data_IF_735867853031
#
_entry.id   IF_735867853031
#
_cell.length_a   1.000
_cell.length_b   1.000
_cell.length_c   1.000
_cell.angle_alpha   90.00
_cell.angle_beta   90.00
_cell.angle_gamma   90.00
#
_symmetry.space_group_name_H-M   'P 1'
#
loop_
_entity.id
_entity.type
_entity.pdbx_description
1 polymer ?
#
# COMPACT_ATOMS: atom_id res chain seq x y z
N UNK A 1 -0.37 8.13 11.46
CA UNK A 1 -1.36 7.25 11.45
C UNK A 1 -1.94 7.22 10.27
N UNK A 2 -2.67 8.41 9.75
CA UNK A 2 -3.84 8.04 8.17
C UNK A 2 -2.16 7.42 7.10
N UNK A 3 -1.74 8.09 6.93
CA UNK A 3 -0.60 7.73 5.70
C UNK A 3 -0.35 6.29 5.79
N UNK A 4 -0.11 5.52 6.87
CA UNK A 4 0.00 4.23 7.48
C UNK A 4 -1.43 3.62 6.71
N UNK A 5 -2.30 3.75 7.83
CA UNK A 5 -3.72 2.82 7.88
C UNK A 5 -4.61 3.00 6.90
N UNK A 6 -4.48 4.02 6.19
CA UNK A 6 -5.04 4.25 4.21
C UNK A 6 -3.81 4.37 3.58
N UNK A 7 -3.03 2.74 3.30
CA UNK A 7 -1.95 2.41 2.53
C UNK A 7 -1.89 3.27 1.32
N UNK A 8 -3.18 2.90 0.45
CA UNK A 8 -3.43 2.58 -0.84
C UNK A 8 -4.04 4.36 -1.13
N UNK A 9 -4.85 4.39 -0.38
CA UNK A 9 -6.13 5.45 -0.93
C UNK A 9 -4.95 7.26 -0.13
N UNK A 10 -4.33 7.02 0.33
CA UNK A 10 -3.37 8.12 0.58
C UNK A 10 -1.86 8.62 -0.05
N UNK A 11 -1.17 7.38 -0.01
CA UNK A 11 -0.02 6.88 -1.21
C UNK A 11 0.53 5.64 -1.41
N UNK A 12 0.61 4.89 -2.41
CA UNK A 12 0.43 3.63 -2.61
C UNK A 12 1.96 3.17 -3.45
N UNK A 13 2.80 2.02 -2.49
CA UNK A 13 3.99 1.71 -3.40
C UNK A 13 3.49 0.22 -3.85
N UNK A 14 2.11 -0.08 -3.84
CA UNK A 14 1.49 -1.39 -4.03
C UNK A 14 1.26 -1.19 -5.81
N UNK A 15 1.45 -0.33 -5.88
CA UNK A 15 0.29 0.65 -7.34
C UNK A 15 2.18 0.59 -8.04
N UNK A 16 3.47 1.41 -7.32
CA UNK A 16 4.28 1.65 -7.55
C UNK A 16 4.88 0.34 -8.55
N UNK A 17 4.79 -1.38 -7.95
CA UNK A 17 4.80 -2.19 -8.61
C UNK A 17 4.46 -2.91 -9.32
N UNK A 18 3.09 -2.27 -9.53
CA UNK A 18 2.01 -2.90 -10.73
C UNK A 18 2.30 -1.86 -12.09
N UNK A 19 2.59 -0.71 -11.78
CA UNK A 19 3.00 0.25 -12.56
C UNK A 19 4.09 -0.15 -13.96
N UNK A 20 5.01 -0.82 -14.24
CA UNK A 20 5.45 -1.73 -15.03
C UNK A 20 4.73 -2.31 -16.20
N UNK A 21 4.60 -3.03 -14.95
CA UNK A 21 2.78 -4.16 -15.74
C UNK A 21 2.15 -3.29 -17.10
N UNK A 22 1.52 -2.36 -16.69
CA UNK A 22 0.57 -1.72 -16.87
C UNK A 22 1.60 -0.66 -18.15
N UNK A 23 2.82 -0.22 -17.98
CA UNK A 23 3.36 0.60 -19.09
C UNK A 23 3.67 -0.21 -20.32
N UNK A 24 3.41 -1.95 -19.92
CA UNK A 24 4.35 -2.72 -21.09
C UNK A 24 2.95 -2.56 -22.03
N UNK A 25 1.62 -2.10 -21.78
CA UNK A 25 0.38 -2.29 -22.04
C UNK A 25 -0.11 -1.32 -22.90
N UNK A 26 0.56 0.08 -22.23
CA UNK A 26 0.11 0.93 -23.11
C UNK A 26 0.83 1.18 -24.27
N UNK A 27 -0.51 2.10 -25.60
CA UNK A 27 -0.21 1.79 -27.02
C UNK A 27 0.85 2.96 -27.01
N UNK A 28 0.42 4.19 -26.58
CA UNK A 28 1.16 5.94 -26.34
C UNK A 28 1.00 6.57 -24.95
N UNK A 29 2.54 7.26 -24.45
CA UNK A 29 2.54 7.88 -23.45
C UNK A 29 1.57 8.74 -23.04
N UNK A 30 0.33 9.18 -24.06
CA UNK A 30 -0.60 10.37 -24.19
C UNK A 30 -1.48 9.44 -22.66
N UNK A 31 -1.58 8.55 -22.90
CA UNK A 31 -2.53 7.40 -22.18
C UNK A 31 -2.29 7.69 -20.31
N UNK A 32 -0.60 7.88 -20.53
CA UNK A 32 -0.31 7.84 -18.77
C UNK A 32 -0.81 8.70 -18.15
N UNK A 33 -1.53 10.15 -18.34
CA UNK A 33 -1.96 10.82 -17.24
C UNK A 33 -3.68 9.87 -17.10
N UNK A 34 -4.36 9.55 -17.82
CA UNK A 34 -5.62 8.93 -17.50
C UNK A 34 -5.06 7.72 -17.02
N UNK A 35 -4.92 6.97 -16.78
CA UNK A 35 -4.01 5.82 -16.66
C UNK A 35 -3.73 5.86 -15.22
N UNK A 36 -2.55 6.61 -14.83
CA UNK A 36 -1.69 6.54 -13.70
C UNK A 36 -2.60 7.68 -12.92
N UNK A 37 -2.73 8.70 -12.93
CA UNK A 37 -2.83 10.27 -12.43
C UNK A 37 -4.20 10.00 -12.52
N UNK A 38 -5.33 9.68 -12.99
CA UNK A 38 -6.59 9.60 -13.13
C UNK A 38 -7.30 8.70 -12.17
N UNK A 39 -6.50 7.37 -12.46
CA UNK A 39 -6.64 6.11 -11.52
C UNK A 39 -6.73 6.50 -9.84
N UNK A 40 -5.21 7.15 -9.82
CA UNK A 40 -5.06 7.27 -8.09
C UNK A 40 -6.29 8.61 -7.48
N UNK A 41 -6.67 9.38 -8.46
CA UNK A 41 -7.70 10.53 -8.08
C UNK A 41 -9.01 9.82 -7.93
N UNK A 42 -9.42 8.51 -9.01
CA UNK A 42 -10.19 8.00 -8.72
C UNK A 42 -10.34 6.81 -7.16
N UNK A 43 -9.22 6.40 -7.16
CA UNK A 43 -9.10 5.89 -5.67
C UNK A 43 -9.13 6.71 -4.49
N UNK A 44 -8.85 8.00 -4.49
CA UNK A 44 -8.40 8.41 -3.46
C UNK A 44 -10.33 9.42 -2.81
N UNK A 45 -10.86 9.52 -4.15
CA UNK A 45 -12.68 9.53 -3.73
C UNK A 45 -13.00 8.32 -3.29
N UNK A 46 -12.91 7.28 -3.60
CA UNK A 46 -13.22 6.36 -2.78
C UNK A 46 -12.82 5.75 -1.54
N UNK A 47 -11.58 6.38 -0.88
CA UNK A 47 -10.70 5.68 0.17
C UNK A 47 -11.41 7.36 0.94
N UNK A 48 -11.77 8.40 0.35
CA UNK A 48 -12.26 9.43 1.27
C UNK A 48 -13.74 9.52 1.56
N UNK A 49 -14.57 8.63 0.81
CA UNK A 49 -16.29 8.26 1.07
C UNK A 49 -16.14 7.38 1.81
N UNK A 50 -15.39 6.28 1.80
CA UNK A 50 -15.20 4.86 2.91
C UNK A 50 -14.45 5.54 4.26
N UNK A 51 -13.67 6.58 4.41
CA UNK A 51 -13.26 6.93 5.38
C UNK A 51 -14.48 7.86 6.32
N UNK A 52 -15.26 8.59 5.33
CA UNK A 52 -16.73 9.16 5.98
C UNK A 52 -17.13 8.30 6.87
N UNK A 53 -17.70 7.20 5.78
CA UNK A 53 -18.79 6.25 6.33
C UNK A 53 -18.48 5.50 7.78
N UNK A 54 -16.69 5.15 7.76
CA UNK A 54 -16.36 4.64 8.80
C UNK A 54 -16.15 5.53 10.02
N UNK A 55 -15.97 6.77 10.15
CA UNK A 55 -15.97 7.76 10.63
C UNK A 55 -17.66 8.06 11.42
N UNK A 56 -18.59 7.63 10.42
CA UNK A 56 -19.89 7.86 10.54
C UNK A 56 -20.23 6.48 11.85
N UNK A 57 -20.42 5.27 11.07
CA UNK A 57 -20.42 3.90 12.12
C UNK A 57 -19.36 3.65 13.01
N UNK A 58 -18.19 4.04 13.42
CA UNK A 58 -17.14 3.61 14.22
C UNK A 58 -17.46 5.25 15.09
N UNK A 59 -17.67 6.22 14.89
CA UNK A 59 -18.04 7.19 15.75
C UNK A 59 -18.64 7.19 17.07
N UNK A 60 -18.57 8.02 18.29
CA UNK A 60 -19.37 8.00 19.52
C UNK A 60 -20.73 7.57 18.99
N UNK A 61 -21.65 7.91 18.07
CA UNK A 61 -22.79 8.26 17.90
C UNK A 61 -23.24 7.05 16.51
N UNK A 62 -22.04 6.23 16.20
CA UNK A 62 -22.15 5.08 15.48
C UNK A 62 -22.80 3.85 15.69
N UNK A 63 -23.04 2.79 15.08
CA UNK A 63 -23.70 1.04 15.46
C UNK A 63 -22.59 0.54 15.73
N UNK A 64 -22.54 0.14 17.51
CA UNK A 64 -21.00 -1.01 17.86
C UNK A 64 -20.86 -1.91 16.60
N UNK A 65 -19.69 -2.33 16.26
CA UNK A 65 -19.46 -3.53 15.39
C UNK A 65 -20.11 -4.51 16.35
N UNK A 66 -20.75 -4.83 15.93
CA UNK A 66 -21.82 -5.75 16.91
C UNK A 66 -20.95 -7.53 15.91
N UNK A 67 -20.34 -7.73 14.89
CA UNK A 67 -20.17 -8.99 14.06
C UNK A 67 -18.84 -9.00 14.92
N UNK A 68 -17.85 -8.72 15.21
CA UNK A 68 -16.83 -9.30 15.80
C UNK A 68 -15.93 -9.75 14.68
N UNK A 69 -16.16 -9.34 13.60
CA UNK A 69 -15.31 -9.92 12.48
C UNK A 69 -14.89 -9.15 11.38
N UNK A 70 -14.59 -8.06 11.99
CA UNK A 70 -13.35 -6.54 11.55
C UNK A 70 -13.89 -5.65 10.62
N UNK A 71 -12.59 -5.13 10.22
CA UNK A 71 -13.33 -4.19 8.97
C UNK A 71 -14.02 -4.66 7.74
N UNK A 72 -13.35 -5.88 6.87
CA UNK A 72 -14.42 -6.48 5.95
C UNK A 72 -15.87 -6.28 6.31
N UNK A 73 -15.96 -7.49 7.65
CA UNK A 73 -17.65 -7.42 7.80
C UNK A 73 -18.51 -5.98 7.70
N UNK A 74 -18.23 -4.93 8.07
CA UNK A 74 -18.47 -4.05 8.11
C UNK A 74 -19.31 -3.44 6.93
N UNK A 75 -18.54 -3.67 5.61
CA UNK A 75 -19.39 -3.30 4.35
C UNK A 75 -20.12 -3.48 4.24
N UNK A 76 -20.50 -4.65 4.37
CA UNK A 76 -21.63 -5.31 4.39
C UNK A 76 -23.35 -4.91 5.47
N UNK A 77 -22.53 -4.41 6.70
CA UNK A 77 -23.67 -3.61 7.29
C UNK A 77 -23.64 -2.12 6.67
N UNK A 78 -22.54 -1.85 6.37
CA UNK A 78 -22.92 -0.33 5.80
C UNK A 78 -23.56 -0.34 4.73
N UNK A 79 -23.37 -1.12 3.78
CA UNK A 79 -23.95 -1.07 2.45
C UNK A 79 -25.34 -1.42 2.89
N UNK A 80 -26.23 -2.67 3.88
CA UNK A 80 -27.53 -3.24 3.99
C UNK A 80 -28.07 -1.86 4.63
N UNK A 81 -27.31 -0.96 5.51
CA UNK A 81 -27.89 0.35 6.31
C UNK A 81 -28.36 1.46 5.25
N UNK A 82 -27.76 1.44 4.59
CA UNK A 82 -27.60 3.20 3.54
C UNK A 82 -28.14 2.90 2.24
N UNK A 83 -28.41 1.59 1.63
CA UNK A 83 -28.89 1.20 0.68
C UNK A 83 -29.98 0.05 0.44
N UNK A 84 -30.78 0.38 -0.62
CA UNK A 84 -32.17 -0.45 -0.45
C UNK A 84 -31.14 -1.86 -1.19
N UNK A 85 -31.77 -2.97 -0.99
CA UNK A 85 -31.34 -4.40 -1.04
C UNK A 85 -30.54 -4.89 -2.30
N UNK A 86 -31.24 -4.31 -3.30
CA UNK A 86 -30.65 -4.45 -4.66
C UNK A 86 -29.44 -3.61 -4.86
N UNK A 87 -29.25 -2.46 -4.63
CA UNK A 87 -28.04 -1.78 -4.12
C UNK A 87 -26.90 -2.33 -3.44
N UNK A 88 -27.29 -2.38 -2.15
CA UNK A 88 -26.45 -3.60 -1.32
C UNK A 88 -25.58 -4.28 -1.75
N UNK A 89 -26.74 -5.44 -2.63
CA UNK A 89 -26.00 -6.55 -2.98
C UNK A 89 -24.65 -6.43 -4.11
N UNK A 90 -24.99 -5.09 -4.68
CA UNK A 90 -24.56 -4.59 -6.09
C UNK A 90 -22.77 -3.87 -5.33
N UNK A 91 -22.75 -3.14 -4.25
CA UNK A 91 -21.72 -2.73 -3.17
C UNK A 91 -20.98 -3.38 -2.82
N UNK A 92 -21.65 -5.05 -2.16
CA UNK A 92 -20.79 -5.64 -1.82
C UNK A 92 -20.07 -6.60 -2.71
N UNK A 93 -20.91 -6.67 -4.05
CA UNK A 93 -20.16 -7.72 -4.71
C UNK A 93 -19.09 -7.25 -5.94
N UNK A 94 -19.19 -5.71 -5.41
CA UNK A 94 -18.39 -4.56 -6.11
C UNK A 94 -17.04 -4.20 -5.61
N UNK A 95 -17.03 -4.49 -3.89
CA UNK A 95 -16.40 -4.43 -2.94
C UNK A 95 -15.05 -5.79 -3.37
N UNK A 96 -16.06 -6.86 -2.99
CA UNK A 96 -15.11 -7.97 -3.32
C UNK A 96 -14.54 -8.28 -4.65
N UNK A 97 -15.02 -7.85 -5.74
CA UNK A 97 -14.42 -8.49 -6.96
C UNK A 97 -13.02 -7.36 -7.27
N UNK A 98 -13.54 -6.46 -6.54
CA UNK A 98 -12.32 -5.52 -6.45
C UNK A 98 -10.91 -6.12 -5.40
N UNK A 99 -11.04 -6.68 -4.35
CA UNK A 99 -10.79 -7.28 -3.79
C UNK A 99 -9.43 -8.81 -4.35
N UNK A 100 -10.38 -9.25 -4.91
CA UNK A 100 -9.76 -10.69 -5.46
C UNK A 100 -9.40 -9.96 -7.02
N UNK A 101 -9.94 -9.23 -7.51
CA UNK A 101 -8.82 -8.69 -8.44
C UNK A 101 -7.49 -8.04 -8.73
N UNK A 102 -7.35 -7.40 -7.68
CA UNK A 102 -6.56 -6.64 -6.84
C UNK A 102 -5.79 -8.17 -6.29
N UNK A 103 -6.48 -8.89 -5.35
CA UNK A 103 -5.44 -10.45 -5.20
C UNK A 103 -5.00 -10.98 -6.46
N UNK A 104 -5.13 -11.12 -7.35
CA UNK A 104 -4.91 -11.97 -8.45
C UNK A 104 -3.63 -11.23 -9.05
N UNK A 105 -3.79 -9.75 -9.32
CA UNK A 105 -2.96 -9.09 -9.92
C UNK A 105 -1.38 -9.16 -8.79
N UNK A 106 -1.47 -9.03 -7.45
CA UNK A 106 -0.20 -9.40 -6.09
C UNK A 106 0.27 -10.28 -6.65
N UNK A 107 -0.33 -11.57 -6.18
CA UNK A 107 0.11 -12.95 -6.95
C UNK A 107 0.87 -13.42 -8.26
N UNK A 108 0.44 -12.44 -9.07
CA UNK A 108 1.02 -12.77 -10.38
C UNK A 108 2.31 -11.86 -10.50
N UNK A 109 2.35 -10.51 -9.81
CA UNK A 109 3.31 -9.72 -9.53
C UNK A 109 4.14 -10.20 -8.77
N UNK A 110 3.87 -10.99 -7.64
CA UNK A 110 5.21 -11.62 -6.25
C UNK A 110 5.65 -12.58 -7.20
N UNK A 111 5.21 -13.89 -7.94
CA UNK A 111 5.57 -14.61 -8.81
C UNK A 111 6.43 -14.30 -10.08
N UNK A 112 6.14 -12.97 -10.55
CA UNK A 112 7.00 -12.58 -11.36
C UNK A 112 8.40 -12.28 -10.49
N UNK A 113 8.48 -11.19 -9.79
CA UNK A 113 9.27 -10.68 -8.83
C UNK A 113 10.31 -11.69 -8.55
N UNK A 114 9.82 -13.03 -7.85
CA UNK A 114 10.39 -14.23 -7.65
C UNK A 114 11.19 -14.84 -8.75
N UNK A 115 10.48 -14.61 -9.68
CA UNK A 115 11.25 -15.76 -10.87
C UNK A 115 12.10 -14.67 -11.37
N UNK A 116 11.86 -13.05 -11.32
CA UNK A 116 13.02 -12.36 -11.78
C UNK A 116 14.54 -12.52 -11.12
N UNK A 117 14.01 -12.46 -9.72
CA UNK A 117 15.29 -12.22 -8.38
C UNK A 117 15.74 -14.12 -8.59
N UNK A 118 15.37 -14.76 -9.49
CA UNK A 118 15.76 -16.48 -9.23
C UNK A 118 16.51 -16.74 -10.60
N UNK A 119 15.99 -16.04 -11.54
CA UNK A 119 16.46 -15.78 -13.00
C UNK A 119 15.82 -17.09 -13.90
N UNK A 120 14.52 -18.15 -13.25
CA UNK A 120 13.78 -18.75 -13.64
C UNK A 120 12.51 -18.22 -15.12
N UNK A 121 12.83 -18.29 -15.86
CA UNK A 121 12.22 -18.22 -17.31
C UNK A 121 10.74 -18.65 -17.21
N UNK A 122 9.74 -17.74 -17.18
CA UNK A 122 8.39 -17.97 -16.95
C UNK A 122 7.50 -18.27 -18.58
N UNK A 123 8.23 -18.72 -19.55
CA UNK A 123 7.50 -19.83 -20.76
C UNK A 123 7.29 -20.73 -20.05
N UNK A 124 7.45 -21.40 -19.98
CA UNK A 124 7.22 -22.87 -20.02
C UNK A 124 6.46 -22.98 -18.12
N UNK A 125 5.24 -23.41 -18.59
CA UNK A 125 4.38 -23.20 -17.53
C UNK A 125 5.16 -24.84 -16.66
N UNK A 126 6.29 -25.47 -15.91
CA UNK A 126 6.51 -26.24 -14.71
C UNK A 126 7.32 -24.90 -14.17
N UNK A 127 7.49 -24.41 -15.16
CA UNK A 127 8.58 -22.75 -14.30
C UNK A 127 7.57 -21.73 -13.52
N UNK A 128 6.72 -21.81 -13.95
CA UNK A 128 5.78 -21.04 -13.27
C UNK A 128 4.82 -21.85 -12.37
N UNK A 129 4.47 -23.02 -12.29
CA UNK A 129 3.98 -23.76 -10.98
C UNK A 129 5.20 -24.09 -10.11
N UNK A 130 6.45 -24.04 -10.70
CA UNK A 130 7.51 -23.89 -9.77
C UNK A 130 7.87 -22.86 -8.64
N UNK A 131 6.91 -21.65 -9.29
CA UNK A 131 7.34 -20.40 -8.35
C UNK A 131 5.99 -20.08 -8.00
N UNK A 132 4.60 -20.29 -8.34
CA UNK A 132 3.68 -20.08 -7.85
C UNK A 132 2.96 -21.11 -6.91
N UNK A 133 3.08 -22.45 -7.24
CA UNK A 133 3.01 -22.80 -6.41
C UNK A 133 3.54 -22.41 -4.31
N UNK A 134 4.62 -22.37 -4.61
CA UNK A 134 4.97 -21.60 -3.19
C UNK A 134 4.58 -20.39 -2.37
N UNK A 135 4.64 -19.93 -3.58
CA UNK A 135 3.98 -18.19 -3.33
C UNK A 135 2.32 -18.75 -2.97
N UNK A 136 1.50 -19.65 -3.48
CA UNK A 136 -0.11 -19.98 -2.95
C UNK A 136 -0.17 -20.43 -1.87
N UNK A 137 1.18 -21.40 -1.76
CA UNK A 137 0.83 -21.79 -0.12
C UNK A 137 1.18 -20.79 1.10
N UNK A 138 2.36 -20.34 0.60
CA UNK A 138 2.75 -19.09 1.85
C UNK A 138 1.60 -18.29 1.65
N UNK A 139 0.92 -17.87 0.49
CA UNK A 139 -0.19 -17.02 0.60
C UNK A 139 -1.50 -17.67 1.54
N UNK A 140 -2.02 -18.69 1.18
CA UNK A 140 -3.25 -19.82 2.02
C UNK A 140 -2.96 -19.88 3.02
N UNK A 141 -1.87 -19.91 3.41
CA UNK A 141 -0.85 -19.99 5.13
C UNK A 141 -1.23 -18.79 5.89
N UNK A 142 -1.04 -17.94 5.15
CA UNK A 142 -1.27 -16.45 5.67
C UNK A 142 -2.52 -16.17 6.08
N UNK A 143 -3.62 -16.61 4.81
CA UNK A 143 -4.97 -16.24 5.26
C UNK A 143 -5.39 -17.29 6.20
N UNK A 144 -5.22 -18.61 6.46
CA UNK A 144 -5.77 -19.49 7.70
C UNK A 144 -5.25 -18.87 8.69
N UNK A 145 -4.53 -18.19 9.27
CA UNK A 145 -4.06 -17.83 9.97
C UNK A 145 -4.90 -16.28 10.33
N UNK A 146 -4.73 -15.57 9.38
CA UNK A 146 -6.28 -14.29 9.25
C UNK A 146 -7.59 -14.40 9.39
N UNK A 147 -8.07 -16.16 9.29
CA UNK A 147 -9.69 -16.44 9.06
C UNK A 147 -9.72 -16.87 10.84
N UNK A 148 -8.46 -17.90 11.28
CA UNK A 148 -8.48 -18.26 12.51
C UNK A 148 -8.26 -17.61 14.34
N UNK A 149 -7.48 -16.45 13.74
CA UNK A 149 -7.67 -15.65 14.59
C UNK A 149 -8.49 -14.47 14.83
N UNK A 150 -9.10 -14.03 15.71
CA UNK A 150 -9.66 -12.66 15.71
C UNK A 150 -9.03 -11.02 15.31
N UNK A 151 -7.36 -11.43 15.56
CA UNK A 151 -6.69 -10.30 15.02
C UNK A 151 -6.01 -10.40 14.10
N UNK A 152 -6.13 -11.81 13.55
CA UNK A 152 -5.33 -12.08 12.24
C UNK A 152 -4.78 -11.32 10.97
N UNK A 153 -6.24 -10.55 10.57
CA UNK A 153 -6.31 -9.37 9.59
C UNK A 153 -6.04 -8.11 10.08
N UNK A 154 -5.83 -7.77 11.42
CA UNK A 154 -5.22 -6.64 11.55
C UNK A 154 -3.87 -6.36 12.09
N UNK A 155 -3.60 -7.59 12.04
CA UNK A 155 -1.78 -7.65 12.43
C UNK A 155 -1.30 -7.70 11.04
N UNK A 156 -1.89 -8.69 9.91
CA UNK A 156 -1.53 -8.78 8.71
C UNK A 156 -1.45 -7.11 7.72
N UNK A 157 -2.66 -6.60 7.97
CA UNK A 157 -3.16 -5.02 7.62
C UNK A 157 -2.31 -4.15 7.57
N UNK A 158 -1.40 -4.66 9.14
CA UNK A 158 -0.39 -3.23 9.83
C UNK A 158 0.72 -3.60 9.30
N UNK A 159 1.32 -4.88 9.06
CA UNK A 159 2.55 -5.10 8.14
C UNK A 159 2.53 -4.81 6.73
N UNK A 160 1.09 -4.91 6.62
CA UNK A 160 1.24 -4.52 4.97
C UNK A 160 1.00 -2.89 4.48
N UNK A 161 0.92 -2.54 5.34
CA UNK A 161 0.46 -0.96 5.44
C UNK A 161 1.79 -0.41 5.53
N UNK A 162 2.32 -0.65 6.70
CA UNK A 162 3.64 -0.31 6.54
C UNK A 162 4.60 -0.23 5.28
N UNK A 163 4.58 -2.11 5.14
CA UNK A 163 5.49 -2.62 4.18
C UNK A 163 5.48 -2.00 2.61
N UNK A 164 3.99 -1.41 2.26
CA UNK A 164 3.77 -0.46 1.48
C UNK A 164 4.05 0.62 1.11
N UNK A 165 4.10 1.39 2.48
CA UNK A 165 4.51 2.89 2.90
C UNK A 165 6.21 3.01 2.17
N UNK A 166 7.07 1.97 2.87
CA UNK A 166 8.58 1.69 2.73
C UNK A 166 9.13 1.41 1.15
N UNK A 167 7.85 0.92 0.63
CA UNK A 167 7.98 0.70 -1.08
C UNK A 167 7.91 1.85 -1.64
N UNK A 168 6.54 2.74 -1.64
CA UNK A 168 5.91 3.68 -1.58
C UNK A 168 7.44 5.37 -1.36
N UNK A 169 8.00 5.05 -0.49
CA UNK A 169 9.35 6.00 -0.02
C UNK A 169 10.48 5.77 -0.82
N UNK A 170 10.67 4.41 -1.11
CA UNK A 170 11.87 3.40 -2.26
C UNK A 170 11.55 4.06 -3.48
N UNK A 171 10.42 4.58 -3.69
CA UNK A 171 9.78 4.83 -5.66
C UNK A 171 9.77 5.79 -5.44
N UNK A 172 9.43 6.74 -4.64
CA UNK A 172 9.87 8.10 -4.65
C UNK A 172 10.80 8.88 -4.73
N UNK A 173 11.91 7.93 -3.74
CA UNK A 173 13.56 8.60 -3.59
C UNK A 173 14.08 8.20 -5.36
N UNK A 174 13.67 6.99 -5.68
CA UNK A 174 13.89 6.87 -7.33
C UNK A 174 13.40 7.30 -8.23
N UNK A 175 12.27 8.24 -8.18
CA UNK A 175 11.91 9.07 -9.16
C UNK A 175 12.51 10.18 -8.84
N UNK A 176 12.71 10.94 -7.46
CA UNK A 176 13.65 11.83 -7.19
C UNK A 176 15.08 11.97 -7.90
N UNK A 177 15.64 10.85 -7.46
CA UNK A 177 17.16 10.76 -8.39
C UNK A 177 17.02 10.73 -9.92
N UNK A 178 15.80 10.20 -10.30
CA UNK A 178 15.84 10.16 -11.98
C UNK A 178 15.21 11.13 -12.49
N UNK A 179 14.65 12.04 -12.12
CA UNK A 179 13.90 13.17 -12.44
C UNK A 179 15.25 14.25 -12.63
N UNK A 180 16.12 13.97 -10.99
CA UNK A 180 17.23 14.81 -11.10
C UNK A 180 18.32 14.72 -12.48
N UNK A 181 18.73 13.46 -12.26
CA UNK A 181 19.40 12.92 -13.56
C UNK A 181 18.95 13.84 -14.99
N UNK A 182 17.79 13.56 -15.47
CA UNK A 182 17.09 13.78 -16.29
C UNK A 182 16.90 15.42 -16.48
N UNK A 183 17.46 16.48 -15.49
CA UNK A 183 17.60 18.14 -15.35
C UNK A 183 15.88 18.21 -15.35
N UNK A 184 14.80 16.99 -14.96
CA UNK A 184 13.40 18.03 -14.65
C UNK A 184 12.84 17.85 -13.55
N UNK A 185 11.84 18.47 -13.05
CA UNK A 185 11.72 18.97 -11.78
C UNK A 185 11.54 17.61 -11.22
N UNK A 186 12.62 17.72 -9.85
CA UNK A 186 12.24 16.60 -9.00
C UNK A 186 12.13 16.46 -7.81
N UNK A 187 11.51 18.12 -7.42
CA UNK A 187 11.13 18.52 -6.56
C UNK A 187 9.55 18.16 -6.16
N UNK A 188 8.99 17.54 -7.29
CA UNK A 188 7.66 17.30 -7.02
C UNK A 188 7.34 15.52 -6.59
N UNK A 189 9.02 14.76 -7.04
CA UNK A 189 8.72 13.88 -6.25
C UNK A 189 9.33 13.67 -4.74
N UNK A 190 10.57 15.02 -4.48
CA UNK A 190 11.53 14.80 -3.26
C UNK A 190 10.31 15.34 -2.26
N UNK A 191 9.70 16.00 -2.39
CA UNK A 191 8.66 16.75 -1.22
C UNK A 191 8.33 15.56 -0.27
N UNK A 192 7.30 14.84 -1.25
CA UNK A 192 6.38 13.85 -0.59
C UNK A 192 7.49 12.36 -0.26
N UNK A 193 9.10 12.32 -1.18
CA UNK A 193 10.04 11.49 -0.73
C UNK A 193 10.23 11.74 1.09
N UNK A 194 10.58 12.99 0.83
CA UNK A 194 10.88 13.56 2.41
C UNK A 194 9.86 13.05 3.83
N UNK A 195 8.81 13.71 3.23
CA UNK A 195 7.61 13.10 4.42
C UNK A 195 7.61 11.68 4.31
N UNK A 196 7.72 10.89 3.08
CA UNK A 196 7.00 9.47 3.60
C UNK A 196 8.33 8.78 4.28
N UNK A 197 9.51 9.69 4.24
CA UNK A 197 10.69 8.82 4.99
C UNK A 197 10.40 9.16 6.28
N UNK A 198 10.03 10.42 7.24
CA UNK A 198 9.46 10.73 8.16
C UNK A 198 8.39 9.68 8.87
N UNK A 199 7.64 9.97 8.25
CA UNK A 199 6.49 8.73 8.56
C UNK A 199 6.98 7.75 8.27
N UNK A 200 7.51 6.82 7.62
CA UNK A 200 7.99 5.57 7.27
C UNK A 200 8.95 5.09 8.76
N UNK A 201 9.42 5.50 9.11
CA UNK A 201 10.75 5.99 10.15
C UNK A 201 10.18 6.05 11.27
N UNK A 202 9.68 6.87 11.64
CA UNK A 202 8.95 7.34 12.91
C UNK A 202 7.91 6.25 13.06
N UNK A 203 6.62 5.80 12.37
CA UNK A 203 6.26 4.78 12.72
C UNK A 203 7.23 3.64 13.54
N UNK A 204 7.65 2.93 13.04
CA UNK A 204 8.97 1.82 12.78
C UNK A 204 9.48 2.22 14.65
N UNK A 205 9.76 3.41 14.60
CA UNK A 205 10.36 3.81 16.26
C UNK A 205 9.19 4.13 17.56
N UNK A 206 7.97 4.70 16.90
CA UNK A 206 6.32 4.68 17.87
C UNK A 206 5.72 3.65 17.91
N UNK A 207 5.30 2.88 16.75
CA UNK A 207 4.29 1.82 17.12
C UNK A 207 4.63 0.41 18.28
N UNK A 208 3.85 0.72 19.34
CA UNK A 208 4.59 0.07 20.12
C UNK A 208 4.12 -1.43 20.46
N UNK A 209 3.28 -2.15 19.46
CA UNK A 209 2.93 -3.39 18.98
C UNK A 209 3.66 -3.91 18.00
N UNK A 210 4.34 -3.58 17.17
CA UNK A 210 4.38 -3.90 15.78
C UNK A 210 6.25 -3.33 15.53
N UNK A 211 6.29 -2.21 15.75
CA UNK A 211 7.54 -1.40 16.27
C UNK A 211 8.14 -1.76 17.30
N UNK A 212 9.28 -0.78 17.48
CA UNK A 212 10.29 -0.09 19.00
C UNK A 212 9.81 0.71 19.84
N UNK A 213 8.71 0.93 19.33
CA UNK A 213 7.82 1.83 20.57
C UNK A 213 7.73 1.72 22.00
N UNK A 214 7.89 -0.07 21.77
CA UNK A 214 7.67 -0.69 23.67
C UNK A 214 8.74 -0.20 24.57
N UNK A 215 9.48 -0.25 23.51
CA UNK A 215 11.18 0.17 23.94
C UNK A 215 12.07 1.43 24.16
N UNK A 216 11.45 2.35 23.56
CA UNK A 216 11.95 3.34 23.74
C UNK A 216 10.45 4.54 23.90
N UNK A 217 11.03 5.90 24.63
CA UNK A 217 10.04 7.13 24.80
C UNK A 217 9.19 7.48 23.01
N UNK A 218 8.68 7.95 23.07
CA UNK A 218 7.20 8.80 21.89
C UNK A 218 8.45 9.42 21.39
N UNK A 219 9.01 10.50 21.65
CA UNK A 219 9.75 11.56 21.59
C UNK A 219 11.00 11.56 21.06
N UNK A 220 11.93 10.00 21.79
CA UNK A 220 12.72 9.94 20.94
C UNK A 220 12.78 9.01 19.21
N UNK A 221 11.48 8.14 19.39
CA UNK A 221 11.15 7.29 18.13
C UNK A 221 10.85 9.27 16.80
N UNK A 222 10.34 9.88 17.56
CA UNK A 222 10.37 11.04 16.36
C UNK A 222 11.24 11.38 16.06
N UNK A 223 12.29 11.58 17.13
CA UNK A 223 13.62 12.02 16.57
C UNK A 223 14.57 11.45 15.71
N UNK A 224 14.44 10.12 16.17
CA UNK A 224 15.14 9.36 15.51
C UNK A 224 14.65 9.09 13.98
N UNK A 225 13.49 9.13 13.48
CA UNK A 225 12.54 9.39 12.60
C UNK A 225 13.20 10.89 11.62
N UNK A 226 13.13 11.46 12.17
CA UNK A 226 14.03 13.15 11.57
C UNK A 226 15.35 12.64 11.59
N UNK A 227 16.41 12.59 12.38
CA UNK A 227 17.88 12.00 11.80
C UNK A 227 17.46 11.26 10.73
N UNK A 228 16.95 10.47 10.60
CA UNK A 228 17.14 9.21 9.02
C UNK A 228 16.41 10.19 8.04
N UNK A 229 15.88 11.01 8.21
CA UNK A 229 14.82 12.06 7.34
C UNK A 229 16.21 12.82 6.80
N UNK A 230 16.66 13.52 7.72
CA UNK A 230 18.44 14.17 7.62
C UNK A 230 19.18 13.63 6.65
N UNK A 231 19.00 12.42 7.09
CA UNK A 231 20.47 11.77 6.55
C UNK A 231 20.24 11.43 5.28
N UNK A 232 19.24 11.04 4.88
CA UNK A 232 18.58 10.76 3.75
C UNK A 232 18.11 11.93 2.52
N UNK A 233 18.08 13.21 3.27
CA UNK A 233 18.50 14.38 2.20
C UNK A 233 19.91 14.42 2.12
N UNK A 234 20.54 14.36 3.09
CA UNK A 234 22.33 14.92 3.03
C UNK A 234 22.91 14.03 1.65
N UNK A 235 22.53 12.60 2.15
CA UNK A 235 22.64 12.05 1.03
C UNK A 235 22.44 11.91 -0.42
N UNK A 236 20.72 12.33 -0.65
CA UNK A 236 20.72 13.35 -1.85
C UNK A 236 21.42 14.00 -2.62
N UNK A 237 21.21 15.26 -1.50
CA UNK A 237 22.58 16.20 -1.64
C UNK A 237 23.70 16.24 -2.45
N UNK A 238 24.35 15.16 -1.76
CA UNK A 238 25.49 15.08 -1.85
C UNK A 238 25.99 13.88 -3.36
N UNK A 239 24.88 13.35 -3.04
CA UNK A 239 25.59 12.49 -4.78
C UNK A 239 24.78 13.54 -5.94
N UNK A 240 23.73 14.90 -5.65
CA UNK A 240 23.42 15.81 -6.74
C UNK A 240 24.80 16.52 -7.28
N UNK A 241 25.01 16.88 -6.25
CA UNK A 241 26.50 17.42 -5.79
C UNK A 241 27.56 17.21 -7.07
N UNK A 242 27.56 15.89 -6.82
CA UNK A 242 28.62 15.07 -7.51
C UNK A 242 28.43 14.63 -9.24
N UNK A 243 26.91 14.49 -9.32
CA UNK A 243 26.27 14.48 -10.49
C UNK A 243 26.44 15.49 -11.80
N UNK A 244 26.65 16.50 -10.79
CA UNK A 244 26.48 17.48 -11.78
C UNK A 244 28.09 17.95 -12.73
#
# INVERSE_FOLDING_TARGET
>A
MMFISIACGAISGFHATQSPLMARCMTNEKQARPIFYGAMIAEGIVALLWAAAAAYFFGPNGPVDTTGKGGPAMVGVIANEWFPKSIAAITVLGVISAAVTSGDTALRSARLIVADSLGIDQKPIQNRLLVALPVFAVTAGILVYSLVDTTGFDVIWRYFAWSNQVLATVTLWTATVYLSLKKRPYIIALIPAIFMTMVTSSFLFVAEKEGLGSFIPRQAGYTIGAVITCIAMYVFFRFKMRSK
#
